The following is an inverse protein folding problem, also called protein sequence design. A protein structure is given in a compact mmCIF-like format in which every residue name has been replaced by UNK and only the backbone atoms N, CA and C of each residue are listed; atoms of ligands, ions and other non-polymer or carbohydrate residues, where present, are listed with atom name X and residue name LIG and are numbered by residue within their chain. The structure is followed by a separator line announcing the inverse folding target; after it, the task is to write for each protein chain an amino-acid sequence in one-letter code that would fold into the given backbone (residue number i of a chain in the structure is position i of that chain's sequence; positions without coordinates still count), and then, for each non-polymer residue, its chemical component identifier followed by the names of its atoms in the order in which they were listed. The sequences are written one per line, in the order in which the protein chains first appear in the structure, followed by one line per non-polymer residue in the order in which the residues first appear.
data_IF_628266748330
#
_entry.id   IF_628266748330
#
_cell.length_a   1.000
_cell.length_b   1.000
_cell.length_c   1.000
_cell.angle_alpha   90.00
_cell.angle_beta   90.00
_cell.angle_gamma   90.00
#
_symmetry.space_group_name_H-M   'P 1'
#
loop_
_entity.id
_entity.type
_entity.pdbx_description
1 polymer ?
#
# COMPACT_ATOMS: atom_id res chain seq x y z
N UNK A 1 -0.38 -17.78 4.90
CA UNK A 1 -0.34 -16.82 5.35
C UNK A 1 -1.91 -15.80 4.93
N UNK A 2 -2.65 -14.94 5.72
CA UNK A 2 -3.90 -14.48 5.26
C UNK A 2 -2.78 -12.89 4.51
N UNK A 3 -3.00 -12.74 3.78
CA UNK A 3 -1.98 -11.45 3.58
C UNK A 3 -3.31 -10.45 4.19
N UNK A 4 -3.12 -9.66 5.05
CA UNK A 4 -3.85 -8.73 5.78
C UNK A 4 -3.52 -7.66 5.41
N UNK A 5 -4.17 -6.59 4.79
CA UNK A 5 -3.60 -5.17 4.89
C UNK A 5 -3.12 -4.73 5.83
N UNK A 6 -3.27 -5.28 6.86
CA UNK A 6 -2.94 -4.89 8.49
C UNK A 6 -1.64 -4.80 8.38
N UNK A 7 -1.02 -6.26 7.54
CA UNK A 7 0.46 -6.53 7.88
C UNK A 7 1.51 -5.42 7.17
N UNK A 8 0.95 -4.64 6.52
CA UNK A 8 1.76 -3.79 5.43
C UNK A 8 1.04 -2.28 5.58
N UNK A 9 0.37 -2.02 6.65
CA UNK A 9 0.07 -0.52 7.28
C UNK A 9 1.27 0.43 7.73
N UNK A 10 2.49 -0.56 8.25
CA UNK A 10 3.59 0.27 8.99
C UNK A 10 4.48 0.44 7.75
N UNK A 11 4.74 -0.17 6.71
CA UNK A 11 5.51 -0.18 5.49
C UNK A 11 4.74 1.39 4.87
N UNK A 12 3.31 1.72 4.91
CA UNK A 12 2.80 2.60 4.34
C UNK A 12 3.05 3.82 4.88
N UNK A 13 2.95 3.40 5.97
CA UNK A 13 3.16 4.71 7.38
C UNK A 13 4.81 5.86 7.13
N UNK A 14 5.82 4.36 6.99
CA UNK A 14 7.21 4.95 6.39
C UNK A 14 7.14 5.40 4.88
N UNK A 15 6.67 4.71 3.72
CA UNK A 15 6.76 5.37 2.86
C UNK A 15 6.04 6.74 2.96
N UNK A 16 5.25 7.04 3.41
CA UNK A 16 3.96 8.40 3.58
C UNK A 16 4.80 9.03 4.97
N UNK A 17 6.08 8.73 5.56
CA UNK A 17 6.48 9.49 6.78
C UNK A 17 5.50 10.37 7.31
N UNK A 18 4.25 9.11 7.98
CA UNK A 18 4.00 9.26 8.90
C UNK A 18 3.95 9.09 10.47
N UNK A 19 3.47 9.43 11.36
CA UNK A 19 3.73 8.84 12.53
C UNK A 19 3.28 7.25 12.68
N UNK A 20 3.71 6.22 13.61
CA UNK A 20 3.32 5.22 13.82
C UNK A 20 2.02 5.56 14.06
N UNK A 21 0.49 4.71 13.81
CA UNK A 21 -0.35 4.48 14.51
C UNK A 21 -1.67 5.48 13.35
N UNK A 22 -0.81 6.45 12.52
CA UNK A 22 -1.86 7.32 11.44
C UNK A 22 -2.80 6.43 10.74
N UNK A 23 -2.44 5.73 10.36
CA UNK A 23 -3.32 4.79 9.10
C UNK A 23 -4.37 3.38 10.11
N UNK A 24 -4.39 3.83 11.54
CA UNK A 24 -5.15 2.57 12.08
C UNK A 24 -6.79 3.05 12.04
N UNK A 25 -6.52 4.16 12.31
CA UNK A 25 -7.59 4.92 12.24
C UNK A 25 -8.63 5.45 10.64
N UNK A 26 -7.62 5.38 9.94
CA UNK A 26 -8.25 5.55 8.38
C UNK A 26 -8.98 4.98 8.36
N UNK A 27 -9.86 5.40 7.73
CA UNK A 27 -11.32 4.24 6.50
C UNK A 27 -10.60 3.71 5.03
N UNK A 28 -10.60 2.68 4.89
CA UNK A 28 -10.77 2.04 3.84
C UNK A 28 -10.13 1.86 2.41
N UNK A 29 -11.37 3.36 2.80
CA UNK A 29 -11.97 3.81 0.80
C UNK A 29 -11.50 5.67 0.80
N UNK A 30 -10.41 5.88 2.36
CA UNK A 30 -9.84 7.19 2.24
C UNK A 30 -8.94 6.71 1.35
N UNK A 31 -8.44 8.66 0.74
CA UNK A 31 -8.08 8.89 -0.46
C UNK A 31 -6.60 9.19 0.25
N UNK A 32 -5.25 7.78 0.06
CA UNK A 32 -4.05 8.13 0.53
C UNK A 32 -2.68 9.10 -0.37
N UNK A 33 -3.22 9.70 -1.40
CA UNK A 33 -3.06 11.33 -1.70
C UNK A 33 -2.92 12.44 -1.42
N UNK A 34 -4.01 12.31 -0.61
CA UNK A 34 -4.63 12.73 1.13
C UNK A 34 -3.08 13.49 1.33
N UNK A 35 -2.76 12.39 1.67
CA UNK A 35 -1.13 11.90 2.49
C UNK A 35 -0.21 11.81 2.61
N UNK A 36 -0.12 12.40 1.21
CA UNK A 36 1.34 12.13 0.58
C UNK A 36 1.49 11.33 -0.51
N UNK A 37 0.81 10.39 -0.85
CA UNK A 37 0.98 9.07 -1.75
C UNK A 37 0.80 10.42 -3.36
N UNK A 38 2.18 9.36 -4.11
CA UNK A 38 2.08 9.81 -5.44
C UNK A 38 2.79 9.33 -5.91
N UNK A 39 3.32 9.17 -7.43
CA UNK A 39 3.75 8.22 -8.85
C UNK A 39 5.44 8.19 -7.48
N UNK A 40 6.38 8.45 -6.93
CA UNK A 40 7.34 8.22 -6.40
C UNK A 40 7.35 7.52 -5.30
N UNK A 41 6.53 7.66 -4.24
CA UNK A 41 6.12 6.98 -3.11
C UNK A 41 5.33 5.78 -3.48
N UNK A 42 4.15 5.83 -4.67
CA UNK A 42 4.01 4.50 -5.00
C UNK A 42 4.69 3.42 -5.38
N UNK A 43 5.81 4.21 -6.22
CA UNK A 43 6.84 2.92 -6.85
C UNK A 43 7.70 2.24 -5.55
N UNK A 44 8.21 3.41 -4.58
CA UNK A 44 8.99 2.53 -3.51
C UNK A 44 8.18 1.59 -2.12
N UNK A 45 6.41 2.28 -2.50
CA UNK A 45 5.52 1.13 -1.94
C UNK A 45 5.17 0.06 -2.68
N UNK A 46 5.41 -0.22 -4.06
CA UNK A 46 5.51 -1.11 -4.03
C UNK A 46 6.85 -2.17 -4.08
N UNK A 47 8.07 -1.60 -4.49
CA UNK A 47 9.29 -2.25 -3.76
C UNK A 47 9.46 -2.75 -2.83
N UNK A 48 8.73 -2.10 -1.15
CA UNK A 48 8.38 -2.54 -0.45
C UNK A 48 8.12 -3.97 0.22
N UNK A 49 6.33 -3.60 -0.69
CA UNK A 49 5.40 -4.57 -0.57
C UNK A 49 5.90 -6.07 -1.20
N UNK A 50 6.77 -5.87 -2.49
CA UNK A 50 7.72 -7.32 -3.00
C UNK A 50 8.07 -7.82 -2.13
N UNK A 51 9.32 -6.61 -1.67
CA UNK A 51 10.42 -7.65 -0.78
C UNK A 51 9.81 -8.17 0.43
N UNK A 52 8.63 -7.42 0.59
CA UNK A 52 8.37 -7.60 2.45
C UNK A 52 7.31 -9.34 2.23
N UNK A 53 6.61 -9.26 1.20
CA UNK A 53 5.57 -10.39 0.78
C UNK A 53 6.25 -11.66 -0.04
N UNK A 54 7.52 -11.59 -0.51
CA UNK A 54 8.31 -12.33 -1.65
C UNK A 54 7.32 -12.27 -2.81
N UNK A 55 6.95 -11.16 -2.79
CA UNK A 55 5.77 -11.20 -4.20
C UNK A 55 6.51 -10.68 -5.47
N UNK A 56 5.83 -10.72 -6.71
CA UNK A 56 6.23 -9.75 -8.29
C UNK A 56 5.50 -9.38 -9.14
N UNK A 57 4.85 -8.07 -8.56
CA UNK A 57 3.90 -6.84 -9.20
C UNK A 57 3.63 -7.25 -10.45
N UNK A 58 3.05 -7.40 -11.33
CA UNK A 58 3.12 -7.00 -12.99
C UNK A 58 2.74 -5.64 -13.19
N UNK A 59 3.67 -5.19 -14.49
CA UNK A 59 3.72 -3.47 -14.71
C UNK A 59 2.85 -3.19 -14.84
N UNK A 60 1.52 -3.43 -14.99
CA UNK A 60 0.12 -3.72 -15.43
C UNK A 60 -0.25 -3.11 -14.49
N UNK A 61 -0.13 -3.80 -13.31
CA UNK A 61 -0.76 -3.18 -11.79
C UNK A 61 -0.21 -2.11 -11.36
N UNK A 62 0.96 -1.63 -11.78
CA UNK A 62 1.69 -0.83 -11.34
C UNK A 62 1.33 0.81 -11.31
N UNK A 63 0.17 1.05 -11.38
CA UNK A 63 -1.05 2.14 -11.18
C UNK A 63 -1.29 2.71 -9.74
N UNK A 64 -0.93 4.22 -9.68
CA UNK A 64 -0.87 5.09 -8.59
C UNK A 64 -2.86 4.73 -8.12
N UNK A 65 -3.59 4.78 -8.91
CA UNK A 65 -4.95 4.02 -8.47
C UNK A 65 -5.04 3.15 -7.95
N UNK A 66 -4.55 2.07 -8.41
CA UNK A 66 -4.86 1.19 -7.33
C UNK A 66 -4.57 1.10 -6.12
N UNK A 67 -3.17 1.67 -6.10
CA UNK A 67 -2.72 1.98 -4.34
C UNK A 67 -3.24 3.33 -3.67
N UNK A 68 -4.13 3.94 -4.27
CA UNK A 68 -4.97 5.48 -3.64
C UNK A 68 -5.50 5.02 -2.70
N UNK A 69 -5.91 3.94 -1.90
CA UNK A 69 -7.00 3.51 -0.73
C UNK A 69 -6.11 2.20 0.05
N UNK A 70 -6.36 2.16 1.43
CA UNK A 70 -6.18 1.43 1.75
C UNK A 70 -6.89 -0.13 1.14
N UNK A 71 -8.27 -0.33 1.04
CA UNK A 71 -9.14 -1.33 0.23
C UNK A 71 -8.42 -1.42 -1.20
N UNK A 72 -7.71 -0.09 -1.76
CA UNK A 72 -7.44 -0.86 -3.18
C UNK A 72 -5.73 -1.30 -3.32
N UNK A 73 -5.42 -1.46 -2.51
CA UNK A 73 -3.98 -2.06 -1.80
C UNK A 73 -4.45 -3.37 -1.11
N UNK A 74 -5.55 -3.44 -0.28
CA UNK A 74 -6.15 -5.18 -0.78
C UNK A 74 -6.71 -5.85 -1.18
N UNK A 75 -7.30 -5.08 -2.46
CA UNK A 75 -7.58 -5.66 -2.90
C UNK A 75 -6.40 -5.95 -4.37
N UNK A 76 -5.24 -5.34 -4.15
CA UNK A 76 -4.02 -5.60 -5.07
C UNK A 76 -3.12 -6.95 -4.51
N UNK A 77 -3.19 -6.56 -3.30
CA UNK A 77 -3.02 -7.92 -2.62
C UNK A 77 -3.12 -9.08 -2.31
N UNK A 78 -4.32 -8.91 -2.69
CA UNK A 78 -5.30 -10.38 -2.78
C UNK A 78 -5.23 -11.21 -4.23
N UNK A 79 -4.15 -10.40 -5.33
CA UNK A 79 -4.24 -11.14 -6.40
C UNK A 79 -3.35 -12.24 -6.39
N UNK A 80 -2.25 -11.78 -5.35
CA UNK A 80 -1.02 -12.29 -5.65
C UNK A 80 -0.48 -13.16 -4.36
N UNK A 81 -1.85 -13.24 -3.63
CA UNK A 81 -2.24 -14.22 -2.01
C UNK A 81 -2.75 -14.94 -2.03
#
# INVERSE_FOLDING_TARGET
MKTDVYHVVPLLEKVLKLAPGELEQLAPDQDLRTLGLNSLSAVELIVELENELDITMEDDDLVLEHLSTLQGIERLLGKYA
#
